data_IF_512466617333
#
_entry.id   IF_512466617333
#
_cell.length_a   1.000
_cell.length_b   1.000
_cell.length_c   1.000
_cell.angle_alpha   90.00
_cell.angle_beta   90.00
_cell.angle_gamma   90.00
#
_symmetry.space_group_name_H-M   'P 1'
#
loop_
_entity.id
_entity.type
_entity.pdbx_description
1 polymer ?
#
# COMPACT_ATOMS: atom_id res chain seq x y z
N UNK A 1 -29.24 71.58 -33.51
CA UNK A 1 -29.34 71.08 -32.44
C UNK A 1 -29.40 69.91 -32.48
N UNK A 2 -28.08 69.58 -31.55
CA UNK A 2 -27.45 68.32 -31.34
C UNK A 2 -28.15 67.96 -30.05
N UNK A 3 -27.76 66.82 -29.19
CA UNK A 3 -26.40 66.09 -29.33
C UNK A 3 -26.85 64.89 -28.59
N UNK A 4 -25.44 63.89 -28.25
CA UNK A 4 -25.48 62.84 -27.28
C UNK A 4 -25.01 61.69 -27.99
N UNK A 5 -23.73 61.64 -28.67
CA UNK A 5 -22.90 60.95 -28.41
C UNK A 5 -22.30 60.41 -27.00
N UNK A 6 -22.87 59.28 -26.91
CA UNK A 6 -22.00 59.28 -24.93
C UNK A 6 -21.90 57.72 -25.13
N UNK A 7 -20.34 57.77 -25.39
CA UNK A 7 -19.25 56.93 -25.25
C UNK A 7 -18.92 55.42 -24.04
N UNK A 8 -19.61 54.71 -24.60
CA UNK A 8 -19.91 53.43 -23.74
C UNK A 8 -18.02 52.74 -24.21
N UNK A 9 -17.33 53.47 -23.67
CA UNK A 9 -15.49 52.86 -22.93
C UNK A 9 -15.54 51.66 -22.22
N UNK A 10 -15.95 50.60 -22.67
CA UNK A 10 -15.73 49.81 -22.23
C UNK A 10 -14.32 49.24 -21.39
N UNK A 11 -14.24 49.25 -20.41
CA UNK A 11 -13.18 48.85 -19.44
C UNK A 11 -12.47 47.36 -20.29
N UNK A 12 -11.65 47.20 -21.21
CA UNK A 12 -11.29 46.05 -21.50
C UNK A 12 -9.86 45.97 -20.77
N UNK A 13 -9.94 46.02 -19.66
CA UNK A 13 -8.72 45.66 -18.57
C UNK A 13 -8.22 44.27 -19.21
N UNK A 14 -7.63 44.21 -20.52
CA UNK A 14 -6.93 42.96 -21.26
C UNK A 14 -5.36 43.05 -21.16
N UNK A 15 -5.52 41.85 -19.29
CA UNK A 15 -3.71 42.48 -19.24
C UNK A 15 -3.10 41.77 -20.04
N UNK A 16 -2.57 42.10 -20.90
CA UNK A 16 -1.76 41.53 -21.48
C UNK A 16 -0.25 41.07 -21.16
N UNK A 17 -0.14 39.60 -21.08
CA UNK A 17 0.62 39.20 -19.95
C UNK A 17 1.55 39.03 -20.94
N UNK A 18 2.67 39.32 -21.32
CA UNK A 18 3.82 39.38 -21.88
C UNK A 18 4.50 38.00 -21.87
N UNK A 19 4.95 37.56 -23.55
CA UNK A 19 5.44 36.40 -23.53
C UNK A 19 6.06 35.18 -22.69
N UNK A 20 7.02 35.76 -21.88
CA UNK A 20 7.75 35.56 -20.52
C UNK A 20 6.94 35.07 -19.59
N UNK A 21 5.87 35.67 -19.21
CA UNK A 21 4.73 35.17 -18.33
C UNK A 21 4.14 34.33 -18.18
N UNK A 22 4.01 34.06 -19.79
CA UNK A 22 3.31 32.70 -20.01
C UNK A 22 3.50 31.34 -20.42
N UNK A 23 5.19 31.42 -20.73
CA UNK A 23 5.83 30.81 -20.50
C UNK A 23 6.82 30.16 -18.98
N UNK A 24 6.78 30.98 -18.11
CA UNK A 24 6.95 30.59 -16.99
C UNK A 24 5.22 30.23 -16.34
N UNK A 25 4.15 30.47 -16.68
CA UNK A 25 3.14 29.60 -15.83
C UNK A 25 2.79 28.56 -16.46
N UNK A 26 3.26 28.41 -18.00
CA UNK A 26 3.23 27.00 -18.76
C UNK A 26 3.84 26.07 -18.09
N UNK A 27 5.37 26.61 -17.33
CA UNK A 27 6.48 25.54 -16.58
C UNK A 27 5.49 25.08 -15.46
N UNK A 28 5.56 26.37 -15.17
CA UNK A 28 4.44 26.03 -13.41
C UNK A 28 3.71 25.09 -13.53
N UNK A 29 2.66 25.34 -14.62
CA UNK A 29 1.86 24.13 -14.69
C UNK A 29 2.60 22.67 -15.18
N UNK A 30 2.86 22.70 -15.85
CA UNK A 30 3.71 21.27 -16.38
C UNK A 30 4.33 20.75 -15.25
N UNK A 31 5.14 21.59 -14.83
CA UNK A 31 5.87 21.02 -13.07
C UNK A 31 4.62 20.32 -12.17
N UNK A 32 3.24 21.15 -11.78
CA UNK A 32 2.57 20.51 -10.86
C UNK A 32 1.87 19.42 -11.55
N UNK A 33 1.58 19.27 -12.76
CA UNK A 33 0.88 18.14 -13.64
C UNK A 33 2.34 17.03 -13.23
N UNK A 34 2.99 16.91 -13.53
CA UNK A 34 4.29 16.07 -13.20
C UNK A 34 4.21 16.00 -12.00
N UNK A 35 4.39 16.40 -10.75
CA UNK A 35 4.13 16.14 -9.64
C UNK A 35 2.87 15.05 -9.48
N UNK A 36 1.88 15.52 -9.93
CA UNK A 36 0.49 15.22 -9.80
C UNK A 36 1.14 13.64 -9.64
N UNK A 37 1.44 13.49 -11.36
CA UNK A 37 1.31 12.44 -11.65
C UNK A 37 2.46 11.19 -11.00
N UNK A 38 3.22 12.07 -10.78
CA UNK A 38 4.24 11.56 -9.56
C UNK A 38 3.80 10.70 -8.72
N UNK A 39 2.78 12.00 -7.57
CA UNK A 39 2.17 11.23 -6.58
C UNK A 39 1.03 10.22 -7.13
N UNK A 40 0.85 9.79 -7.89
CA UNK A 40 -0.50 8.57 -8.89
C UNK A 40 0.43 7.56 -8.63
N UNK A 41 1.57 7.73 -9.33
CA UNK A 41 2.39 6.87 -9.93
C UNK A 41 3.04 5.56 -8.73
N UNK A 42 3.09 6.83 -7.74
CA UNK A 42 3.86 6.65 -6.73
C UNK A 42 4.10 5.02 -5.74
N UNK A 43 2.43 4.58 -5.38
CA UNK A 43 2.46 3.64 -4.67
C UNK A 43 2.86 2.19 -5.81
N UNK A 44 2.59 2.56 -7.21
CA UNK A 44 2.35 1.55 -7.81
C UNK A 44 4.08 1.14 -8.33
N UNK A 45 4.74 2.20 -8.03
CA UNK A 45 6.33 1.98 -8.39
C UNK A 45 6.71 1.32 -7.08
N UNK A 46 5.97 1.58 -6.18
CA UNK A 46 6.44 0.32 -5.19
C UNK A 46 5.94 -0.73 -4.60
N UNK A 47 4.67 -1.09 -5.49
CA UNK A 47 4.38 -2.26 -5.90
C UNK A 47 5.08 -2.69 -6.86
N UNK A 48 5.48 -2.87 -7.64
CA UNK A 48 6.66 -2.99 -8.73
C UNK A 48 7.58 -3.54 -8.33
N UNK A 49 8.34 -2.41 -7.50
CA UNK A 49 9.84 -2.31 -6.77
C UNK A 49 9.67 -3.95 -5.76
N UNK A 50 8.69 -3.78 -5.04
CA UNK A 50 8.80 -5.17 -3.80
C UNK A 50 8.76 -6.50 -5.08
N UNK A 51 7.90 -6.56 -6.39
CA UNK A 51 7.75 -7.48 -6.99
C UNK A 51 8.70 -7.86 -7.52
N UNK A 52 9.53 -6.66 -8.37
CA UNK A 52 10.93 -7.34 -8.91
C UNK A 52 11.55 -7.63 -7.50
N UNK A 53 11.55 -7.23 -6.48
CA UNK A 53 12.79 -7.80 -4.94
C UNK A 53 12.27 -9.44 -4.88
N UNK A 54 11.20 -9.29 -5.14
CA UNK A 54 11.04 -11.10 -4.27
C UNK A 54 10.81 -12.32 -5.40
N UNK A 55 10.75 -11.44 -6.87
CA UNK A 55 11.14 -12.22 -7.72
C UNK A 55 12.71 -12.90 -7.99
N UNK A 56 13.39 -11.55 -7.78
CA UNK A 56 14.78 -12.13 -7.57
C UNK A 56 15.60 -12.80 -6.43
N UNK A 57 14.66 -12.90 -5.21
CA UNK A 57 14.96 -13.32 -3.93
C UNK A 57 16.23 -12.30 -3.73
N UNK A 58 16.60 -10.85 -3.42
CA UNK A 58 17.03 -9.78 -2.97
C UNK A 58 16.49 -8.98 -1.78
N UNK A 59 15.80 -10.15 -0.91
CA UNK A 59 15.64 -9.56 -0.14
C UNK A 59 15.70 -8.26 0.94
N UNK A 60 16.75 -8.48 0.90
CA UNK A 60 17.88 -7.47 1.92
C UNK A 60 17.46 -5.70 1.25
N UNK A 61 16.84 -5.75 -0.31
CA UNK A 61 16.29 -4.43 -0.93
C UNK A 61 14.88 -3.89 -0.26
N UNK A 62 14.28 -5.26 0.34
CA UNK A 62 12.83 -4.96 0.44
C UNK A 62 12.99 -3.84 1.96
N UNK A 63 14.03 -3.03 2.36
CA UNK A 63 14.46 -2.22 3.42
C UNK A 63 13.85 -1.01 2.40
N UNK A 64 14.01 -0.97 1.42
CA UNK A 64 13.82 0.46 0.50
C UNK A 64 12.66 0.73 0.55
N UNK A 65 11.51 -0.31 -0.04
CA UNK A 65 9.86 -0.50 -0.09
C UNK A 65 9.25 -0.36 1.05
N UNK A 66 9.87 -1.19 2.58
CA UNK A 66 8.94 -1.50 3.41
C UNK A 66 9.58 -0.59 4.67
N UNK A 67 8.91 -0.35 5.78
CA UNK A 67 8.96 0.11 6.83
C UNK A 67 8.68 -0.85 7.63
N UNK A 68 9.63 -1.85 8.19
CA UNK A 68 9.41 -2.64 9.32
C UNK A 68 8.72 -2.51 10.67
N UNK A 69 9.26 -1.42 10.99
CA UNK A 69 8.50 -0.92 12.08
C UNK A 69 7.10 -0.41 12.26
N UNK A 70 6.66 0.36 11.00
CA UNK A 70 5.83 0.70 10.88
C UNK A 70 4.19 -0.97 11.08
N UNK A 71 4.96 -1.21 9.70
CA UNK A 71 4.20 -3.05 9.77
C UNK A 71 3.99 -3.70 11.26
N UNK A 72 5.34 -3.50 11.85
CA UNK A 72 5.05 -4.37 13.03
C UNK A 72 3.91 -4.01 14.14
N UNK A 73 3.85 -2.27 14.18
CA UNK A 73 2.94 -2.06 14.92
C UNK A 73 1.39 -2.05 14.82
N UNK A 74 1.54 -2.23 13.00
CA UNK A 74 0.37 -2.67 12.40
C UNK A 74 -0.28 -3.68 12.88
N UNK A 75 0.69 -5.12 12.74
CA UNK A 75 0.24 -6.28 12.65
C UNK A 75 0.14 -7.08 14.49
N UNK A 76 0.89 -6.29 14.97
CA UNK A 76 1.06 -6.98 16.44
C UNK A 76 -0.45 -6.40 17.32
N UNK A 77 -1.56 -6.02 16.88
CA UNK A 77 -2.84 -6.01 17.76
C UNK A 77 -3.54 -6.50 17.26
N UNK A 78 -3.50 -6.96 15.93
CA UNK A 78 -4.06 -8.00 15.30
C UNK A 78 -4.00 -9.75 15.48
N UNK A 79 -2.59 -9.79 15.61
CA UNK A 79 -2.00 -11.13 16.48
C UNK A 79 -2.17 -11.34 17.73
N UNK A 80 -1.89 -10.43 18.13
CA UNK A 80 -2.62 -10.30 19.56
C UNK A 80 -4.05 -10.82 19.83
N UNK A 81 -5.09 -10.58 19.31
CA UNK A 81 -6.00 -10.36 19.54
C UNK A 81 -6.61 -11.66 19.24
N UNK A 82 -5.89 -12.47 17.72
CA UNK A 82 -6.08 -13.87 17.53
C UNK A 82 -5.72 -15.05 18.47
N UNK A 83 -4.71 -14.56 18.79
CA UNK A 83 -4.22 -15.39 19.98
C UNK A 83 -4.44 -15.52 21.22
N UNK A 84 -5.28 -14.74 21.75
CA UNK A 84 -6.56 -14.20 23.33
C UNK A 84 -7.53 -15.28 22.55
N UNK A 85 -8.55 -14.85 21.30
CA UNK A 85 -9.38 -15.20 20.77
C UNK A 85 -9.33 -16.95 20.87
N UNK A 86 -8.40 -17.69 20.17
CA UNK A 86 -7.80 -18.55 20.05
C UNK A 86 -8.07 -19.26 21.57
N UNK A 87 -6.83 -18.74 22.68
CA UNK A 87 -7.08 -19.40 23.67
C UNK A 87 -7.95 -19.56 24.67
N UNK A 88 -8.64 -18.46 24.67
CA UNK A 88 -10.07 -18.42 25.23
C UNK A 88 -10.97 -19.11 24.97
N UNK A 89 -11.26 -19.15 23.27
CA UNK A 89 -11.98 -20.36 22.77
C UNK A 89 -11.46 -21.76 23.06
N UNK A 90 -10.54 -22.03 23.32
CA UNK A 90 -10.17 -23.83 24.04
C UNK A 90 -10.25 -23.65 25.39
N UNK A 91 -9.57 -22.80 26.45
CA UNK A 91 -9.87 -22.78 27.58
C UNK A 91 -10.68 -22.34 28.02
N UNK A 92 -12.03 -21.71 27.54
CA UNK A 92 -12.93 -21.40 28.28
C UNK A 92 -12.94 -20.06 29.20
N UNK A 93 -14.35 -19.25 29.32
CA UNK A 93 -14.05 -17.69 29.82
C UNK A 93 -13.55 -17.81 31.29
N UNK A 94 -12.90 -18.72 32.17
CA UNK A 94 -12.70 -18.85 33.49
C UNK A 94 -11.52 -18.53 33.68
N UNK A 95 -10.46 -18.52 32.40
CA UNK A 95 -8.96 -17.83 32.15
C UNK A 95 -8.32 -16.18 32.76
N UNK A 96 -7.83 -16.56 34.02
CA UNK A 96 -7.71 -15.02 34.59
C UNK A 96 -6.90 -14.30 33.31
N UNK A 97 -7.19 -12.91 33.29
CA UNK A 97 -6.47 -11.91 32.13
C UNK A 97 -5.34 -11.55 32.31
N UNK A 98 -4.77 -12.23 33.45
CA UNK A 98 -2.74 -11.71 33.41
C UNK A 98 -2.53 -13.17 33.23
N UNK A 99 -3.01 -14.50 32.76
CA UNK A 99 -2.55 -15.63 32.53
C UNK A 99 -2.26 -15.08 31.01
N UNK A 100 -3.46 -15.16 30.51
CA UNK A 100 -3.88 -14.96 29.23
C UNK A 100 -2.90 -13.85 28.35
N UNK A 101 -2.89 -12.70 28.95
CA UNK A 101 -1.80 -11.90 28.19
C UNK A 101 -0.19 -11.79 28.34
N UNK A 102 0.35 -12.57 29.77
CA UNK A 102 1.39 -13.06 30.05
C UNK A 102 2.69 -14.03 28.66
N UNK A 103 1.03 -15.02 28.62
CA UNK A 103 1.67 -16.33 28.03
C UNK A 103 1.30 -15.89 26.11
N UNK A 104 0.20 -15.14 25.64
CA UNK A 104 -0.39 -14.12 24.45
C UNK A 104 0.83 -13.10 23.66
N UNK A 105 1.83 -12.53 24.50
CA UNK A 105 2.79 -11.36 24.26
C UNK A 105 4.26 -12.93 24.21
N UNK A 106 5.13 -13.60 24.47
CA UNK A 106 5.60 -14.35 24.68
C UNK A 106 5.53 -15.40 23.63
N UNK A 107 4.56 -15.95 22.74
CA UNK A 107 4.71 -16.49 21.79
C UNK A 107 4.10 -15.41 20.53
N UNK A 108 3.56 -14.53 20.75
CA UNK A 108 3.32 -13.42 20.08
C UNK A 108 4.29 -12.74 18.87
N UNK A 109 5.14 -12.43 19.97
CA UNK A 109 6.65 -11.61 19.72
C UNK A 109 7.43 -12.46 18.48
N UNK A 110 8.24 -13.31 18.87
CA UNK A 110 8.85 -14.33 17.71
C UNK A 110 7.69 -14.84 16.48
N UNK A 111 6.56 -14.75 15.85
CA UNK A 111 5.13 -15.22 15.31
C UNK A 111 5.50 -13.77 14.63
N UNK A 112 5.54 -12.48 15.27
CA UNK A 112 5.15 -11.26 15.11
C UNK A 112 6.71 -11.03 14.11
N UNK A 113 7.89 -11.06 14.78
CA UNK A 113 9.40 -10.75 14.12
C UNK A 113 9.52 -11.93 12.76
N UNK A 114 8.93 -13.20 12.84
CA UNK A 114 8.89 -13.90 11.59
C UNK A 114 8.72 -13.62 10.07
N UNK A 115 6.56 -12.53 10.98
CA UNK A 115 6.07 -12.21 10.12
C UNK A 115 6.62 -11.00 9.18
N UNK A 116 7.24 -10.18 9.71
CA UNK A 116 7.58 -8.88 9.67
C UNK A 116 9.01 -8.64 9.12
N UNK A 117 9.38 -9.60 9.16
CA UNK A 117 11.06 -10.10 8.37
C UNK A 117 11.40 -9.74 6.89
N UNK A 118 12.21 -9.53 6.12
CA UNK A 118 12.45 -9.39 4.49
C UNK A 118 11.85 -10.70 4.12
N UNK A 119 12.15 -11.82 4.44
CA UNK A 119 11.99 -13.60 4.19
C UNK A 119 10.15 -13.34 4.65
N UNK A 120 9.47 -13.04 5.89
CA UNK A 120 8.54 -13.87 6.24
C UNK A 120 7.62 -12.74 4.94
N UNK A 121 7.83 -11.73 4.74
CA UNK A 121 7.06 -10.59 4.15
C UNK A 121 7.36 -11.38 2.12
N UNK A 122 8.17 -11.97 2.33
CA UNK A 122 8.39 -12.54 1.02
C UNK A 122 7.64 -14.11 0.62
N UNK A 123 7.78 -14.73 1.87
CA UNK A 123 7.23 -15.88 1.99
C UNK A 123 5.34 -15.66 2.15
N UNK A 124 5.19 -14.61 2.84
CA UNK A 124 3.38 -14.34 3.07
C UNK A 124 3.25 -14.16 1.31
N UNK A 125 3.76 -13.42 0.71
CA UNK A 125 3.36 -12.92 -0.55
C UNK A 125 3.15 -14.36 -1.94
N UNK A 126 4.78 -14.93 -1.55
CA UNK A 126 5.05 -16.43 -1.85
C UNK A 126 3.53 -17.02 -1.97
N UNK A 127 3.26 -17.49 -0.94
CA UNK A 127 1.73 -18.22 -0.20
C UNK A 127 0.73 -17.97 -0.48
N UNK A 128 0.62 -16.67 -0.95
CA UNK A 128 -0.94 -15.89 -1.79
C UNK A 128 -1.25 -16.75 -3.00
N UNK A 129 0.17 -16.82 -3.72
CA UNK A 129 0.46 -17.14 -5.23
C UNK A 129 0.44 -18.65 -4.95
N UNK A 130 1.21 -18.95 -4.38
CA UNK A 130 1.51 -20.53 -4.38
C UNK A 130 0.02 -21.31 -3.83
N UNK A 131 -0.97 -20.16 -3.50
CA UNK A 131 -2.18 -21.18 -3.26
C UNK A 131 -3.27 -21.17 -4.34
N UNK A 132 -2.97 -19.96 -4.96
CA UNK A 132 -3.88 -19.84 -6.19
C UNK A 132 -3.37 -20.89 -7.38
N UNK A 133 -2.19 -21.55 -6.92
CA UNK A 133 -1.70 -22.45 -7.84
C UNK A 133 -1.85 -24.12 -7.48
N UNK A 134 -2.34 -24.00 -5.87
CA UNK A 134 -2.83 -25.38 -5.51
C UNK A 134 -4.03 -25.71 -5.84
N UNK A 135 -5.00 -23.96 -6.34
CA UNK A 135 -6.55 -24.40 -6.34
C UNK A 135 -7.01 -24.69 -8.13
N UNK A 136 -5.81 -25.23 -9.02
CA UNK A 136 -6.15 -25.95 -9.97
C UNK A 136 -6.02 -25.00 -11.25
N UNK A 137 -5.45 -23.63 -11.52
CA UNK A 137 -5.66 -22.71 -12.27
C UNK A 137 -3.99 -22.58 -12.83
N UNK A 138 -3.49 -23.91 -13.08
CA UNK A 138 -2.17 -24.00 -13.66
C UNK A 138 -2.37 -25.25 -14.73
N UNK A 139 -2.53 -25.36 -15.85
CA UNK A 139 -1.90 -26.17 -16.52
C UNK A 139 -0.84 -27.48 -16.38
N UNK A 140 -1.03 -28.62 -16.37
CA UNK A 140 0.17 -29.31 -16.37
C UNK A 140 1.04 -29.30 -17.35
N UNK A 141 2.55 -28.99 -16.73
CA UNK A 141 3.62 -28.23 -18.33
C UNK A 141 3.98 -27.26 -18.27
N UNK A 142 3.21 -25.90 -17.75
CA UNK A 142 3.93 -25.08 -17.92
C UNK A 142 4.78 -24.62 -16.92
N UNK A 143 6.19 -23.99 -17.53
CA UNK A 143 7.37 -23.82 -16.51
C UNK A 143 6.68 -22.44 -15.13
N UNK A 144 7.19 -22.97 -13.86
CA UNK A 144 6.43 -21.75 -13.15
C UNK A 144 6.98 -20.39 -13.55
N UNK A 145 6.17 -19.56 -13.72
CA UNK A 145 6.40 -18.34 -14.27
C UNK A 145 6.73 -17.66 -12.70
N UNK A 146 7.41 -16.99 -13.09
CA UNK A 146 7.79 -15.90 -11.37
C UNK A 146 6.79 -15.48 -10.88
N UNK A 147 6.06 -16.06 -9.26
CA UNK A 147 5.12 -16.11 -9.21
C UNK A 147 4.51 -14.39 -8.86
N UNK A 148 4.06 -13.87 -9.24
CA UNK A 148 3.51 -12.23 -9.14
C UNK A 148 2.76 -12.38 -8.12
N UNK A 149 2.83 -11.60 -6.93
CA UNK A 149 1.72 -12.08 -5.80
C UNK A 149 0.69 -10.68 -5.61
N UNK A 150 1.17 -9.44 -6.27
CA UNK A 150 0.44 -8.44 -6.35
C UNK A 150 -0.03 -8.47 -7.76
N UNK A 151 0.25 -9.28 -8.95
CA UNK A 151 -0.50 -9.00 -10.04
C UNK A 151 -1.79 -8.71 -10.18
N UNK A 152 -2.60 -9.27 -9.12
CA UNK A 152 -3.94 -9.35 -9.61
C UNK A 152 -4.73 -8.49 -8.29
N UNK A 153 -3.59 -7.81 -7.18
CA UNK A 153 -4.20 -7.11 -6.57
C UNK A 153 -4.98 -6.17 -6.66
N UNK A 154 -6.34 -6.03 -6.47
CA UNK A 154 -6.96 -5.01 -5.89
C UNK A 154 -6.58 -3.57 -5.73
N UNK A 155 -6.22 -2.64 -6.50
CA UNK A 155 -5.98 -1.63 -5.48
C UNK A 155 -6.98 -0.09 -5.26
N UNK A 156 -6.91 0.72 -4.13
CA UNK A 156 -7.29 1.71 -3.88
C UNK A 156 -6.75 2.68 -3.55
N UNK A 157 -7.11 4.06 -3.60
CA UNK A 157 -6.66 5.00 -2.65
C UNK A 157 -7.77 5.47 -1.65
N UNK A 158 -7.32 5.43 -0.79
CA UNK A 158 -8.22 5.66 0.69
C UNK A 158 -7.90 7.56 0.96
N UNK A 159 -6.96 7.35 0.96
CA UNK A 159 -6.70 9.02 0.74
C UNK A 159 -5.67 9.40 0.21
N UNK A 160 -5.07 10.72 0.53
CA UNK A 160 -3.72 11.31 -0.58
C UNK A 160 -2.55 10.83 -0.09
N UNK A 161 -2.59 9.77 1.04
CA UNK A 161 -1.21 9.43 1.66
C UNK A 161 -1.60 8.05 2.27
N UNK A 162 -2.86 7.16 1.93
CA UNK A 162 -2.75 6.08 2.24
C UNK A 162 -3.46 5.55 0.60
N UNK A 163 -2.67 4.73 0.83
CA UNK A 163 -2.85 3.18 -0.81
C UNK A 163 -2.62 1.98 -0.18
N UNK A 164 -3.97 0.76 -0.95
CA UNK A 164 -4.46 -0.44 0.21
C UNK A 164 -4.18 -0.81 -1.90
N UNK A 165 -3.94 -2.08 -1.40
CA UNK A 165 -3.91 -3.10 -2.65
C UNK A 165 -4.24 -4.74 -1.66
N UNK A 166 -5.69 -4.96 -2.30
CA UNK A 166 -5.98 -6.05 -1.66
C UNK A 166 -5.50 -7.62 -2.27
N UNK A 167 -5.62 -8.78 -1.80
CA UNK A 167 -5.28 -10.07 -2.42
C UNK A 167 -5.98 -10.91 -1.87
N UNK A 168 -6.34 -11.60 -2.28
CA UNK A 168 -7.14 -12.90 -2.18
C UNK A 168 -6.43 -13.90 -1.32
N UNK A 169 -6.07 -14.63 -0.14
CA UNK A 169 -5.61 -15.85 0.10
C UNK A 169 -5.77 -16.91 -0.39
N UNK A 170 -5.61 -18.17 0.09
CA UNK A 170 -6.11 -19.37 -0.16
C UNK A 170 -7.39 -19.56 0.08
N UNK A 171 -7.76 -19.06 0.96
CA UNK A 171 -9.14 -19.20 1.67
C UNK A 171 -10.40 -18.65 1.00
N UNK A 172 -10.09 -17.64 0.14
CA UNK A 172 -10.83 -16.66 -0.77
C UNK A 172 -11.30 -15.61 0.31
N UNK A 173 -10.03 -15.34 1.70
CA UNK A 173 -10.28 -14.23 2.26
C UNK A 173 -9.06 -13.15 1.87
N UNK A 174 -9.83 -11.95 2.10
CA UNK A 174 -9.00 -10.48 1.52
C UNK A 174 -7.86 -10.18 2.74
N UNK A 175 -6.66 -10.21 2.45
CA UNK A 175 -5.73 -9.25 2.80
C UNK A 175 -4.99 -8.25 2.10
N UNK A 176 -5.32 -7.16 2.98
CA UNK A 176 -4.73 -5.87 2.42
C UNK A 176 -3.53 -5.30 2.65
N UNK A 177 -2.82 -5.08 1.92
CA UNK A 177 -1.28 -3.98 2.06
C UNK A 177 -1.07 -2.89 1.74
N UNK A 178 -1.34 -2.08 3.68
CA UNK A 178 -1.30 -0.59 3.41
C UNK A 178 -0.02 0.23 2.78
N UNK A 179 0.04 0.82 2.06
CA UNK A 179 1.04 1.73 1.80
C UNK A 179 0.83 3.16 2.10
N UNK A 180 1.76 3.41 2.72
CA UNK A 180 1.67 5.04 3.14
C UNK A 180 3.03 5.88 2.51
N UNK A 181 2.51 7.17 2.44
CA UNK A 181 3.23 7.96 1.59
C UNK A 181 4.64 8.48 2.92
N UNK A 182 5.60 8.58 2.74
CA UNK A 182 6.31 9.87 3.65
C UNK A 182 7.13 10.14 2.55
N UNK A 183 6.97 11.70 2.49
CA UNK A 183 7.13 12.97 1.66
C UNK A 183 7.11 12.21 0.35
N UNK A 184 8.13 12.08 -0.65
CA UNK A 184 7.89 11.47 -2.07
C UNK A 184 8.16 10.14 -2.09
N UNK A 185 8.19 9.53 -1.42
CA UNK A 185 8.36 7.83 -1.27
C UNK A 185 7.32 7.15 -0.70
N UNK A 186 6.53 5.90 -1.32
CA UNK A 186 5.36 5.41 -0.87
C UNK A 186 6.40 3.92 -0.40
N UNK A 187 5.82 3.59 0.84
CA UNK A 187 6.29 2.53 1.54
C UNK A 187 5.42 1.61 2.12
N UNK A 188 5.46 0.09 2.19
CA UNK A 188 4.40 -0.68 2.78
C UNK A 188 4.85 -0.69 4.25
N UNK A 189 3.86 -0.06 5.11
CA UNK A 189 3.22 0.32 6.47
C UNK A 189 2.43 -0.47 7.13
N UNK A 190 1.62 -1.50 6.54
CA UNK A 190 0.97 -1.90 7.24
C UNK A 190 0.36 -3.13 6.55
N UNK A 191 -0.31 -3.85 7.26
CA UNK A 191 -0.99 -5.27 6.75
C UNK A 191 -2.33 -5.58 7.25
N UNK A 192 -3.19 -5.45 7.08
CA UNK A 192 -4.93 -6.28 7.51
C UNK A 192 -4.77 -7.33 7.27
N UNK A 193 -5.08 -8.45 8.58
CA UNK A 193 -5.26 -9.49 8.21
C UNK A 193 -6.45 -10.04 7.78
N UNK A 194 -6.76 -11.03 6.95
CA UNK A 194 -8.37 -11.34 7.30
C UNK A 194 -8.85 -12.13 8.56
N UNK A 195 -9.99 -11.74 8.65
CA UNK A 195 -11.13 -12.32 9.88
C UNK A 195 -11.20 -13.72 9.85
#
# INVERSE_FOLDING_TARGET
SNPHDSGNDGFQAGCKMTSRTKWLLAGIGALLVAMLAYAVAGPYLAINGIRNVVAKGEYGELVRFVDFEKLRDSVTPQVQQRIVGGIIGRMGRGTTSDVVSGVSSVIAEPAIDAMVSPLGIATLLRGSALAKRLGGQVAPGERPKAVDPLQNATTNFESTSLFTATVETADGKPLVFEFTRTGLAWKLTGLRLPD
#
